data_IF_016292555903
#
_entry.id   IF_016292555903
#
_cell.length_a   1.000
_cell.length_b   1.000
_cell.length_c   1.000
_cell.angle_alpha   90.00
_cell.angle_beta   90.00
_cell.angle_gamma   90.00
#
_symmetry.space_group_name_H-M   'P 1'
#
loop_
_entity.id
_entity.type
_entity.pdbx_description
1 polymer ?
#
# COMPACT_ATOMS: atom_id res chain seq x y z
N UNK A 1 -0.92 -16.44 16.04
CA UNK A 1 0.59 -15.19 15.76
C UNK A 1 0.97 -16.44 14.83
N UNK A 2 0.69 -16.70 13.54
CA UNK A 2 1.27 -16.54 12.16
C UNK A 2 2.43 -15.98 12.41
N UNK A 3 4.01 -16.15 12.76
CA UNK A 3 5.16 -15.77 12.34
C UNK A 3 5.34 -15.75 10.79
N UNK A 4 4.46 -14.81 9.97
CA UNK A 4 5.35 -14.46 8.18
C UNK A 4 6.53 -14.69 7.97
N UNK A 5 7.59 -14.52 6.92
CA UNK A 5 8.43 -14.89 6.70
C UNK A 5 9.19 -13.86 6.93
N UNK A 6 10.28 -13.81 7.47
CA UNK A 6 11.27 -13.20 8.34
C UNK A 6 12.53 -13.56 7.43
N UNK A 7 12.86 -12.62 6.34
CA UNK A 7 14.06 -12.60 4.97
C UNK A 7 15.67 -12.13 5.89
N UNK A 8 16.60 -13.06 5.17
CA UNK A 8 18.35 -12.61 5.79
C UNK A 8 18.16 -11.27 4.95
N UNK A 9 19.44 -10.96 5.09
CA UNK A 9 19.91 -9.49 3.86
C UNK A 9 20.41 -9.98 2.87
N UNK A 10 19.30 -8.68 2.04
CA UNK A 10 19.68 -9.57 0.52
C UNK A 10 17.89 -8.77 -0.32
N UNK A 11 17.87 -9.01 -1.28
CA UNK A 11 16.94 -8.69 -2.62
C UNK A 11 15.63 -9.40 -2.33
N UNK A 12 14.55 -9.62 -1.76
CA UNK A 12 13.58 -10.31 -1.02
C UNK A 12 12.25 -10.52 -2.16
N UNK A 13 11.68 -11.63 -2.23
CA UNK A 13 10.75 -11.35 -2.52
C UNK A 13 9.43 -11.84 -1.74
N UNK A 14 8.33 -11.20 -0.48
CA UNK A 14 7.60 -11.64 0.23
C UNK A 14 6.19 -11.60 0.30
N UNK A 15 5.39 -13.09 0.40
CA UNK A 15 4.08 -13.16 0.06
C UNK A 15 4.02 -13.95 1.20
N UNK A 16 2.98 -13.54 2.63
CA UNK A 16 2.23 -14.37 3.33
C UNK A 16 1.23 -14.95 2.78
N UNK A 17 0.59 -14.92 1.76
CA UNK A 17 -0.33 -16.14 1.21
C UNK A 17 -1.85 -15.28 1.66
N UNK A 18 -2.64 -16.33 2.82
CA UNK A 18 -3.91 -16.08 3.06
C UNK A 18 -3.72 -15.94 4.56
N UNK A 19 -4.57 -14.80 5.60
CA UNK A 19 -4.45 -15.14 6.66
C UNK A 19 -3.79 -13.56 7.43
N UNK A 20 -3.82 -13.45 8.51
CA UNK A 20 -2.79 -12.31 9.59
C UNK A 20 -0.92 -12.62 9.73
N UNK A 21 -0.54 -11.69 8.86
CA UNK A 21 0.82 -12.19 8.31
C UNK A 21 1.76 -10.83 9.00
N UNK A 22 3.22 -11.11 9.15
CA UNK A 22 3.95 -10.17 9.07
C UNK A 22 5.35 -10.02 8.65
N UNK A 23 5.52 -9.90 7.57
CA UNK A 23 6.42 -9.74 6.77
C UNK A 23 7.47 -8.54 7.01
N UNK A 24 8.77 -9.06 6.94
CA UNK A 24 10.01 -8.10 7.08
C UNK A 24 11.27 -8.06 5.83
N UNK A 25 11.06 -7.73 5.84
CA UNK A 25 11.89 -7.16 4.33
C UNK A 25 13.45 -7.29 4.82
N UNK A 26 14.07 -6.33 5.87
CA UNK A 26 15.45 -6.00 6.18
C UNK A 26 16.23 -5.14 5.51
N UNK A 27 17.28 -5.89 5.14
CA UNK A 27 18.10 -4.56 3.96
C UNK A 27 18.13 -5.33 2.67
N UNK A 28 17.92 -4.31 1.89
CA UNK A 28 18.15 -5.00 0.28
C UNK A 28 16.88 -4.32 -0.08
N UNK A 29 16.86 -4.38 -1.93
CA UNK A 29 15.43 -4.34 -2.02
C UNK A 29 14.43 -5.15 -2.50
N UNK A 30 13.26 -4.72 -1.20
CA UNK A 30 12.13 -5.93 -1.20
C UNK A 30 10.89 -5.70 -1.59
N UNK A 31 10.50 -6.82 -2.59
CA UNK A 31 9.01 -7.29 -3.15
C UNK A 31 7.97 -7.45 -2.45
N UNK A 32 7.05 -6.88 -1.72
CA UNK A 32 5.81 -7.14 -1.17
C UNK A 32 4.50 -7.65 -1.76
N UNK A 33 4.11 -8.75 -2.26
CA UNK A 33 3.00 -9.19 -2.73
C UNK A 33 1.90 -9.73 -2.17
N UNK A 34 0.92 -8.78 -2.34
CA UNK A 34 -0.54 -8.97 -2.17
C UNK A 34 -1.38 -9.75 -3.17
N UNK A 35 -2.03 -10.46 -3.04
CA UNK A 35 -3.16 -10.96 -3.78
C UNK A 35 -4.34 -11.47 -3.38
N UNK A 36 -5.41 -11.59 -3.91
CA UNK A 36 -6.55 -12.70 -3.68
C UNK A 36 -7.45 -11.87 -2.22
N UNK A 37 -7.79 -12.95 -1.04
CA UNK A 37 -8.02 -12.67 0.03
C UNK A 37 -6.42 -13.06 0.88
N UNK A 38 -6.20 -12.05 1.09
CA UNK A 38 -4.50 -11.96 1.93
C UNK A 38 -4.81 -11.85 3.38
N UNK A 39 -6.06 -11.15 3.70
CA UNK A 39 -6.26 -10.61 5.36
C UNK A 39 -5.38 -9.65 5.99
N UNK A 40 -5.07 -9.54 7.26
CA UNK A 40 -4.61 -8.05 7.67
C UNK A 40 -2.84 -8.17 7.53
N UNK A 41 -2.75 -7.67 7.06
CA UNK A 41 -0.97 -8.22 7.04
C UNK A 41 -0.39 -7.00 7.17
N UNK A 42 1.12 -6.64 8.10
CA UNK A 42 1.79 -6.11 8.38
C UNK A 42 3.39 -5.76 7.82
N UNK A 43 3.79 -4.82 7.36
CA UNK A 43 5.06 -4.89 6.85
C UNK A 43 5.98 -4.18 8.17
N UNK A 44 6.95 -4.45 7.98
CA UNK A 44 7.95 -4.01 9.03
C UNK A 44 9.23 -3.43 7.81
N UNK A 45 9.46 -2.64 7.40
CA UNK A 45 10.90 -2.34 7.68
C UNK A 45 11.62 -1.46 7.90
N UNK A 46 12.87 -1.42 7.97
CA UNK A 46 14.43 -1.17 8.63
C UNK A 46 15.81 -0.94 8.05
N UNK A 47 15.17 -0.64 6.48
CA UNK A 47 16.66 -0.64 5.80
C UNK A 47 16.74 1.09 5.51
N UNK A 48 18.20 1.41 5.80
CA UNK A 48 18.72 2.95 5.82
C UNK A 48 19.27 3.56 3.91
N UNK A 49 19.30 2.41 3.44
CA UNK A 49 19.78 2.20 2.05
C UNK A 49 19.07 3.12 1.43
N UNK A 50 19.69 3.18 -0.26
CA UNK A 50 18.88 3.80 -0.87
C UNK A 50 17.86 2.89 -2.40
N UNK A 51 17.47 1.65 -1.24
CA UNK A 51 17.41 0.25 -2.14
C UNK A 51 15.56 0.87 -2.45
N UNK A 52 14.70 -0.05 -3.25
CA UNK A 52 13.88 0.83 -3.76
C UNK A 52 12.73 -0.88 -3.15
N UNK A 53 12.01 -0.37 -2.30
CA UNK A 53 11.19 -1.31 -1.64
C UNK A 53 9.18 -1.43 -2.67
N UNK A 54 9.25 -2.36 -2.72
CA UNK A 54 7.66 -2.23 -3.41
C UNK A 54 6.93 -2.99 -3.14
N UNK A 55 5.68 -2.29 -2.45
CA UNK A 55 4.44 -3.22 -2.23
C UNK A 55 3.60 -3.56 -3.74
N UNK A 56 3.75 -4.71 -3.74
CA UNK A 56 2.56 -4.89 -4.92
C UNK A 56 1.25 -5.52 -4.87
N UNK A 57 -0.04 -4.78 -5.05
CA UNK A 57 -1.17 -5.50 -4.93
C UNK A 57 -1.73 -5.91 -6.66
N UNK A 58 -2.26 -7.15 -6.46
CA UNK A 58 -2.79 -7.47 -7.51
C UNK A 58 -4.48 -7.60 -8.14
N UNK A 59 -4.88 -7.31 -8.66
CA UNK A 59 -6.97 -7.22 -9.32
C UNK A 59 -7.52 -6.40 -7.93
N UNK A 60 -6.45 -5.31 -7.56
CA UNK A 60 -7.21 -3.92 -7.38
C UNK A 60 -6.99 -2.52 -8.41
N UNK A 61 -8.01 -1.84 -8.51
CA UNK A 61 -7.45 -0.56 -9.10
C UNK A 61 -7.37 0.74 -8.09
N UNK A 62 -6.38 1.47 -8.09
CA UNK A 62 -6.02 2.50 -7.60
C UNK A 62 -6.97 3.06 -6.77
N UNK A 63 -8.49 3.22 -7.04
CA UNK A 63 -9.45 4.13 -6.23
C UNK A 63 -10.08 3.32 -5.01
N UNK A 64 -9.78 1.76 -5.39
CA UNK A 64 -9.98 0.67 -4.47
C UNK A 64 -9.27 0.99 -2.87
N UNK A 65 -8.15 1.46 -3.31
CA UNK A 65 -7.23 1.67 -2.12
C UNK A 65 -7.71 2.80 -1.03
N UNK A 66 -7.07 2.57 0.27
CA UNK A 66 -7.48 3.69 1.19
C UNK A 66 -6.56 3.46 2.06
N UNK A 67 -5.92 5.37 2.03
CA UNK A 67 -4.49 5.27 2.72
C UNK A 67 -5.10 6.09 3.38
N UNK A 68 -4.69 5.74 5.19
CA UNK A 68 -4.81 6.47 6.31
C UNK A 68 -3.71 6.65 7.64
N UNK A 69 -3.34 7.32 7.77
CA UNK A 69 -2.37 7.47 9.16
C UNK A 69 -3.36 6.94 10.08
N UNK A 70 -2.86 5.67 11.01
CA UNK A 70 -3.15 5.54 12.32
C UNK A 70 -3.27 6.13 13.26
N UNK A 71 -4.78 6.56 13.60
CA UNK A 71 -4.40 7.12 14.81
C UNK A 71 -3.79 7.12 16.18
N UNK A 72 -2.69 7.88 16.84
CA UNK A 72 -1.91 7.59 17.61
C UNK A 72 -1.03 6.96 17.33
N UNK A 73 -0.83 6.69 16.22
CA UNK A 73 0.42 5.44 15.94
C UNK A 73 1.47 6.39 14.79
N UNK A 74 2.35 5.85 14.29
CA UNK A 74 3.30 5.93 13.18
C UNK A 74 2.75 5.01 12.30
N UNK A 75 2.01 4.49 12.13
CA UNK A 75 1.36 3.49 11.22
C UNK A 75 0.65 4.09 9.65
N UNK A 76 1.26 3.74 8.78
CA UNK A 76 0.23 3.89 7.05
C UNK A 76 -0.53 2.45 7.35
N UNK A 77 -1.90 2.46 7.46
CA UNK A 77 -2.67 1.68 6.78
C UNK A 77 -3.63 1.86 5.37
N UNK A 78 -3.08 1.05 4.71
CA UNK A 78 -3.72 0.54 3.17
C UNK A 78 -5.29 0.03 3.62
N UNK A 79 -6.61 0.06 3.46
CA UNK A 79 -7.43 -0.68 3.34
C UNK A 79 -8.11 -0.67 1.37
N UNK A 80 -8.32 -1.92 1.39
CA UNK A 80 -8.97 -2.55 -0.16
C UNK A 80 -10.80 -2.47 0.32
N UNK A 81 -10.95 -1.42 -0.57
CA UNK A 81 -12.17 -0.89 -0.32
C UNK A 81 -12.49 -2.50 -1.04
N UNK A 82 -14.34 -2.66 -0.21
CA UNK A 82 -15.03 -3.77 -0.15
C UNK A 82 -14.72 -5.35 -0.70
N UNK A 83 -13.71 -5.64 0.60
CA UNK A 83 -12.79 -6.61 1.12
C UNK A 83 -12.80 -6.56 2.70
N UNK A 84 -12.32 -7.27 3.08
CA UNK A 84 -11.46 -7.45 4.65
C UNK A 84 -9.89 -7.15 4.48
N UNK A 85 -9.13 -7.30 3.20
CA UNK A 85 -7.88 -7.30 3.07
C UNK A 85 -7.22 -5.89 3.80
N UNK A 86 -6.48 -5.90 4.03
CA UNK A 86 -5.34 -4.36 4.69
C UNK A 86 -4.15 -4.79 4.81
N UNK A 87 -3.11 -3.97 4.48
CA UNK A 87 -2.00 -3.71 4.78
C UNK A 87 -1.35 -2.24 5.95
N UNK A 88 -0.83 -2.76 6.66
CA UNK A 88 0.11 -1.96 7.66
C UNK A 88 1.55 -1.76 7.86
N UNK A 89 1.99 -0.70 7.39
CA UNK A 89 3.25 -0.27 7.33
C UNK A 89 3.68 0.30 8.39
N UNK A 90 4.50 -0.19 9.43
CA UNK A 90 4.74 -0.06 10.30
C UNK A 90 5.82 0.87 10.58
N UNK A 91 5.55 2.08 11.37
CA UNK A 91 6.32 3.48 11.61
C UNK A 91 7.13 4.04 10.29
N UNK A 92 5.60 4.19 9.63
CA UNK A 92 5.81 4.70 7.99
C UNK A 92 6.23 6.12 8.16
N UNK A 93 5.40 7.00 9.56
CA UNK A 93 6.06 8.18 9.76
C UNK A 93 7.32 8.45 10.87
N UNK A 94 7.76 7.74 11.35
CA UNK A 94 8.79 7.57 12.55
C UNK A 94 9.78 7.66 11.82
N UNK A 95 10.12 7.78 10.34
CA UNK A 95 11.75 8.12 9.48
C UNK A 95 11.85 7.34 7.95
N UNK A 96 12.32 8.01 7.40
CA UNK A 96 12.85 7.54 6.12
C UNK A 96 13.20 5.85 5.77
N UNK A 97 13.13 4.98 6.95
CA UNK A 97 13.87 4.12 6.91
C UNK A 97 12.98 2.93 7.23
N UNK A 98 11.67 3.29 7.39
CA UNK A 98 10.49 2.11 7.74
C UNK A 98 9.31 2.77 6.66
N UNK A 99 9.97 3.03 5.39
CA UNK A 99 9.03 3.70 4.33
C UNK A 99 9.71 3.04 3.23
N UNK A 100 8.71 2.24 2.27
CA UNK A 100 8.79 1.70 0.98
C UNK A 100 8.56 3.55 -0.21
N UNK A 101 9.14 2.54 -1.17
CA UNK A 101 9.48 3.70 -2.41
C UNK A 101 8.12 3.91 -3.43
N UNK A 102 8.07 2.99 -3.61
CA UNK A 102 6.66 2.65 -4.60
C UNK A 102 5.05 1.88 -4.13
N UNK A 103 4.32 1.99 -3.59
CA UNK A 103 2.82 0.43 -4.54
C UNK A 103 2.69 0.93 -5.78
N UNK A 104 2.61 -0.42 -6.20
CA UNK A 104 2.14 -0.79 -7.83
C UNK A 104 0.89 -1.49 -7.26
N UNK A 105 0.20 -1.58 -8.13
CA UNK A 105 -1.07 -2.25 -8.44
C UNK A 105 -1.23 -2.61 -10.07
N UNK A 106 -1.36 -4.14 -10.30
CA UNK A 106 -1.57 -4.59 -11.31
C UNK A 106 -3.49 -4.81 -11.33
N UNK A 107 -3.63 -3.87 -12.13
CA UNK A 107 -5.45 -3.47 -12.40
C UNK A 107 -5.88 -4.89 -12.43
N UNK A 108 -7.53 -5.24 -12.66
CA UNK A 108 -8.38 -5.83 -13.32
C UNK A 108 -7.90 -5.94 -14.93
N UNK A 109 -8.09 -4.81 -15.37
CA UNK A 109 -7.54 -4.47 -17.11
C UNK A 109 -6.22 -4.72 -17.56
N UNK A 110 -5.67 -5.07 -16.56
CA UNK A 110 -3.81 -5.50 -16.61
C UNK A 110 -2.89 -4.62 -16.77
N UNK A 111 -3.26 -3.63 -16.32
CA UNK A 111 -2.28 -2.48 -16.52
C UNK A 111 -1.78 -2.50 -14.73
N UNK A 112 -0.43 -1.74 -15.17
CA UNK A 112 0.45 -1.48 -14.35
C UNK A 112 0.45 0.30 -13.73
N UNK A 113 -0.47 0.40 -12.48
CA UNK A 113 -0.22 1.91 -12.03
C UNK A 113 0.63 2.12 -10.73
N UNK A 114 1.18 3.05 -10.83
CA UNK A 114 2.42 3.28 -9.13
C UNK A 114 2.17 4.26 -8.78
N UNK A 115 2.17 4.59 -7.53
CA UNK A 115 2.02 5.33 -6.32
C UNK A 115 3.44 5.62 -6.01
N UNK A 116 4.19 6.86 -6.00
CA UNK A 116 5.65 6.92 -4.92
C UNK A 116 5.45 7.66 -3.80
N UNK A 117 6.04 6.87 -2.75
CA UNK A 117 5.73 7.55 -1.59
C UNK A 117 5.69 9.08 -1.21
N UNK A 118 6.19 9.90 -2.38
CA UNK A 118 5.98 11.09 -2.13
C UNK A 118 4.97 11.86 -2.15
N UNK A 119 4.23 10.80 -2.51
CA UNK A 119 2.51 11.68 -3.30
C UNK A 119 1.63 10.61 -1.80
N UNK A 120 1.81 9.59 -1.89
CA UNK A 120 0.95 9.18 -0.07
C UNK A 120 0.51 9.87 0.58
N UNK A 121 1.31 10.93 0.83
CA UNK A 121 0.75 11.91 2.06
C UNK A 121 -0.39 12.87 1.61
N UNK A 122 -0.28 13.35 0.31
CA UNK A 122 -1.54 13.57 -0.58
C UNK A 122 -2.93 12.74 -0.54
N UNK A 123 -2.83 11.23 -0.99
CA UNK A 123 -3.69 10.54 -0.63
C UNK A 123 -4.62 10.47 0.71
N UNK A 124 -3.62 10.49 2.06
CA UNK A 124 -4.08 10.03 2.80
C UNK A 124 -4.70 11.43 3.75
N UNK A 125 -4.19 12.06 3.25
CA UNK A 125 -4.86 14.34 3.43
C UNK A 125 -5.77 14.22 2.94
N UNK A 126 -6.06 13.63 1.69
CA UNK A 126 -7.50 13.70 1.06
C UNK A 126 -8.55 12.74 1.07
N UNK A 127 -7.83 12.22 1.55
CA UNK A 127 -9.09 10.83 2.45
C UNK A 127 -9.39 10.83 3.81
N UNK A 128 -8.62 11.46 4.71
CA UNK A 128 -8.71 11.86 5.78
C UNK A 128 -10.20 12.84 5.94
N UNK A 129 -10.57 13.66 4.68
CA UNK A 129 -11.25 14.44 4.78
C UNK A 129 -13.08 14.27 4.39
N UNK A 130 -12.97 12.28 4.12
CA UNK A 130 -13.96 11.54 4.16
C UNK A 130 -14.20 10.90 6.07
N UNK A 131 -13.26 10.57 6.18
CA UNK A 131 -12.90 9.59 7.39
C UNK A 131 -12.61 8.79 7.17
N UNK A 132 -13.63 7.62 7.24
CA UNK A 132 -12.94 6.12 7.41
C UNK A 132 -13.61 5.67 6.14
N UNK A 133 -12.39 4.44 5.74
CA UNK A 133 -12.51 4.27 4.62
C UNK A 133 -14.03 3.34 4.36
N UNK A 134 -14.74 3.68 3.22
CA UNK A 134 -15.96 3.55 2.63
C UNK A 134 -16.05 1.87 2.77
N UNK A 135 -17.05 0.65 2.78
CA UNK A 135 -16.97 0.08 2.79
C UNK A 135 -16.71 -0.80 1.48
N UNK A 136 -17.29 0.21 0.13
CA UNK A 136 -18.02 0.06 -0.98
C UNK A 136 -17.79 1.50 -1.55
N UNK A 137 -17.39 1.28 -3.09
CA UNK A 137 -17.25 2.44 -3.64
C UNK A 137 -18.75 3.35 -4.13
N UNK A 138 -19.68 2.23 -3.93
CA UNK A 138 -20.82 2.59 -3.94
C UNK A 138 -21.35 3.46 -2.90
N UNK A 139 -20.99 3.41 -1.38
CA UNK A 139 -21.40 4.24 -0.83
C UNK A 139 -21.09 5.78 -0.67
N UNK A 140 -20.16 6.18 -1.94
CA UNK A 140 -19.83 7.44 -2.48
C UNK A 140 -20.92 7.94 -3.06
N UNK A 141 -21.37 9.34 -2.56
CA UNK A 141 -21.89 10.55 -3.31
C UNK A 141 -21.22 10.67 -4.40
N UNK A 142 -21.69 11.10 -5.82
CA UNK A 142 -21.02 10.95 -7.01
C UNK A 142 -20.20 12.26 -7.28
N UNK A 143 -20.30 13.33 -5.99
CA UNK A 143 -19.17 14.06 -6.12
C UNK A 143 -17.96 13.97 -5.29
N UNK A 144 -18.01 13.11 -4.66
CA UNK A 144 -17.07 12.17 -3.84
C UNK A 144 -16.47 11.41 -4.95
N UNK A 145 -16.67 10.52 -5.61
CA UNK A 145 -16.65 9.37 -6.18
C UNK A 145 -15.58 10.20 -7.67
N UNK A 146 -15.95 11.20 -8.40
CA UNK A 146 -15.73 12.09 -8.98
C UNK A 146 -14.28 12.65 -8.23
N UNK A 147 -13.95 13.32 -7.39
CA UNK A 147 -12.83 13.81 -6.03
C UNK A 147 -12.08 13.14 -5.86
N UNK A 148 -12.05 11.13 -5.64
CA UNK A 148 -11.33 10.46 -5.79
C UNK A 148 -10.58 10.32 -6.98
N UNK A 149 -11.46 9.82 -7.67
CA UNK A 149 -11.06 9.53 -9.47
C UNK A 149 -10.09 10.68 -9.62
N UNK A 150 -10.11 12.02 -9.35
CA UNK A 150 -9.52 13.06 -10.02
C UNK A 150 -7.97 13.14 -9.12
N UNK A 151 -7.75 12.44 -7.66
CA UNK A 151 -6.77 12.67 -6.84
C UNK A 151 -5.69 11.48 -7.21
N UNK A 152 -6.58 10.19 -7.58
CA UNK A 152 -6.08 8.83 -7.92
C UNK A 152 -5.36 9.19 -9.16
N UNK A 153 -6.26 10.08 -9.76
CA UNK A 153 -5.21 9.92 -11.22
C UNK A 153 -4.43 11.10 -11.67
N UNK A 154 -4.15 11.97 -10.81
CA UNK A 154 -3.22 12.81 -10.56
C UNK A 154 -1.81 12.46 -10.07
N UNK A 155 -2.07 11.29 -9.05
CA UNK A 155 -0.86 10.83 -8.18
C UNK A 155 -0.69 9.14 -8.85
N UNK A 156 -1.25 8.60 -9.24
CA UNK A 156 -1.01 7.25 -9.66
C UNK A 156 -0.57 7.69 -11.32
N UNK A 157 0.29 7.15 -11.62
CA UNK A 157 1.16 6.88 -12.85
C UNK A 157 0.67 5.56 -13.54
N UNK A 158 1.08 5.22 -14.98
CA UNK A 158 1.53 4.44 -15.32
C UNK A 158 3.05 4.13 -15.23
N UNK A 159 3.24 2.79 -14.92
CA UNK A 159 4.74 2.37 -14.44
C UNK A 159 5.51 2.71 -16.00
N UNK A 160 6.41 3.57 -15.96
CA UNK A 160 7.65 3.32 -17.08
C UNK A 160 8.66 2.88 -16.51
N UNK A 161 9.03 1.86 -16.85
CA UNK A 161 10.84 1.20 -16.40
C UNK A 161 11.30 2.83 -16.82
N UNK A 162 12.36 3.39 -16.38
CA UNK A 162 12.92 4.56 -16.94
C UNK A 162 13.96 3.82 -18.19
N UNK A 163 13.75 4.60 -19.43
CA UNK A 163 14.48 4.05 -21.03
C UNK A 163 15.98 4.05 -20.17
#
# INVERSE_FOLDING_TARGET
>A
MNSGPSTSPGNDTLDGGAGDDTLTGGEGQDFYVFSGDFGADTIVESDTSTDIDIVGLADVSPDQLWFSHVSGTDDLLVSVIGTDNQVTLSDWYAGSSHTLEFFQVLTPTQEIRSLARDDVATLVQFMAGFGAAPTSLNSLSEAQRTALNDVVAANWVYWSPAA
#
